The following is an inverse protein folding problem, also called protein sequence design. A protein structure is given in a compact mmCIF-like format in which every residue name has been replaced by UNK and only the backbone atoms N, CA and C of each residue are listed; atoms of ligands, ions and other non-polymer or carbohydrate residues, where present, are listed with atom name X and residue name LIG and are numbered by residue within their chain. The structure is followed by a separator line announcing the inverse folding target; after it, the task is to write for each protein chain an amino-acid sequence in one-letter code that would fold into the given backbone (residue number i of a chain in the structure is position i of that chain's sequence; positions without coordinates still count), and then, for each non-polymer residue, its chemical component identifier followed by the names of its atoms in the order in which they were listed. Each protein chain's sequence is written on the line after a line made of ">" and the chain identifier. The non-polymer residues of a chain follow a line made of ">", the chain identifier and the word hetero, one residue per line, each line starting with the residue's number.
data_IF_615900369027
#
_entry.id   IF_615900369027
#
_cell.length_a   1.000
_cell.length_b   1.000
_cell.length_c   1.000
_cell.angle_alpha   90.00
_cell.angle_beta   90.00
_cell.angle_gamma   90.00
#
_symmetry.space_group_name_H-M   'P 1'
#
loop_
_entity.id
_entity.type
_entity.pdbx_description
1 polymer ?
#
# COMPACT_ATOMS: atom_id res chain seq x y z
N UNK A 1 -4.79 1.82 -33.81
CA UNK A 1 -4.73 2.21 -32.52
C UNK A 1 -4.72 1.38 -31.84
N UNK A 2 -3.22 1.41 -31.13
CA UNK A 2 -2.84 0.36 -30.48
C UNK A 2 -3.06 0.97 -29.09
N UNK A 3 -3.90 0.20 -28.58
CA UNK A 3 -4.13 0.35 -26.52
C UNK A 3 -3.06 -0.16 -26.20
N UNK A 4 -2.20 0.87 -25.86
CA UNK A 4 -0.96 0.58 -25.09
C UNK A 4 -1.57 -0.45 -23.89
N UNK A 5 -1.22 -1.47 -23.60
CA UNK A 5 -1.36 -2.46 -22.37
C UNK A 5 -0.41 -1.94 -21.58
N UNK A 6 -0.17 -0.50 -20.65
CA UNK A 6 0.10 -0.38 -19.45
C UNK A 6 0.43 -1.70 -18.42
N UNK A 7 1.45 -2.25 -18.66
CA UNK A 7 1.46 -3.17 -17.16
C UNK A 7 1.79 -2.85 -16.02
N UNK A 8 0.74 -2.28 -15.28
CA UNK A 8 0.61 -1.75 -14.27
C UNK A 8 0.88 -2.84 -13.60
N UNK A 9 2.34 -2.60 -12.75
CA UNK A 9 2.95 -3.04 -11.81
C UNK A 9 1.80 -2.32 -10.38
N UNK A 10 1.02 -3.04 -10.48
CA UNK A 10 -0.23 -2.94 -9.06
C UNK A 10 0.28 -2.93 -7.57
N UNK A 11 1.30 -2.09 -7.54
CA UNK A 11 1.40 -1.34 -6.42
C UNK A 11 0.07 -0.83 -5.92
N UNK A 12 -0.77 -1.38 -4.69
CA UNK A 12 -1.80 -0.71 -4.49
C UNK A 12 -1.85 0.40 -3.80
N UNK A 13 -2.16 1.44 -4.08
CA UNK A 13 -1.91 2.98 -3.24
C UNK A 13 -2.76 2.78 -2.19
N UNK A 14 -4.03 1.97 -2.21
CA UNK A 14 -4.39 1.95 -0.62
C UNK A 14 -3.86 1.33 0.39
N UNK A 15 -3.23 0.29 0.37
CA UNK A 15 -2.07 0.08 1.40
C UNK A 15 -1.02 1.47 2.14
N UNK A 16 -0.37 2.05 1.37
CA UNK A 16 0.46 3.34 2.15
C UNK A 16 -0.43 4.49 2.64
N UNK A 17 -1.86 4.15 1.77
CA UNK A 17 -2.23 5.85 2.39
C UNK A 17 -2.94 5.15 3.42
N UNK A 18 -3.61 4.18 4.00
CA UNK A 18 -4.34 3.51 5.30
C UNK A 18 -3.05 3.45 6.03
N UNK A 19 -1.57 3.24 5.96
CA UNK A 19 -0.39 3.03 6.58
C UNK A 19 -0.25 4.54 7.34
N UNK A 20 -0.21 6.07 6.54
CA UNK A 20 -0.40 7.14 6.82
C UNK A 20 -1.30 7.52 7.84
N UNK A 21 -2.44 6.68 7.39
CA UNK A 21 -3.73 7.34 8.06
C UNK A 21 -3.50 7.20 9.81
N UNK A 22 -3.05 5.64 9.63
CA UNK A 22 -2.95 4.65 10.87
C UNK A 22 -1.78 4.98 11.79
N UNK A 23 -0.60 5.59 11.22
CA UNK A 23 0.68 6.16 11.66
C UNK A 23 0.34 7.26 12.10
N UNK A 24 0.03 8.66 11.57
CA UNK A 24 -0.51 9.71 11.89
C UNK A 24 -1.13 9.85 13.05
N UNK A 25 -2.27 8.61 12.97
CA UNK A 25 -3.36 8.23 14.34
C UNK A 25 -2.40 8.57 15.86
N UNK A 26 -1.61 7.32 15.70
CA UNK A 26 -0.57 7.00 16.36
C UNK A 26 0.65 7.84 16.93
N UNK A 27 0.95 8.57 16.31
CA UNK A 27 2.13 9.83 15.84
C UNK A 27 1.58 10.81 17.13
N UNK A 28 0.79 10.84 16.69
CA UNK A 28 -0.18 11.87 17.54
C UNK A 28 -0.50 11.65 19.12
N UNK A 29 -1.38 10.55 18.64
CA UNK A 29 -1.47 9.73 20.36
C UNK A 29 -0.06 9.26 21.46
N UNK A 30 0.84 9.11 20.48
CA UNK A 30 2.28 9.12 21.29
C UNK A 30 3.09 10.06 21.65
N UNK A 31 1.80 11.33 21.25
CA UNK A 31 3.05 13.18 20.65
C UNK A 31 4.40 12.38 20.35
N UNK A 32 5.01 11.51 19.28
CA UNK A 32 5.81 11.38 18.45
C UNK A 32 5.62 10.99 17.05
N UNK A 33 5.99 12.01 16.37
CA UNK A 33 5.68 11.47 14.51
C UNK A 33 6.21 11.24 14.01
N UNK A 34 7.41 10.96 14.36
CA UNK A 34 8.75 10.05 14.05
C UNK A 34 8.38 8.70 14.04
N UNK A 35 8.00 8.39 15.61
CA UNK A 35 7.48 6.40 15.63
C UNK A 35 6.52 6.40 15.03
N UNK A 36 5.51 7.24 14.99
CA UNK A 36 4.12 7.30 14.57
C UNK A 36 3.99 6.80 12.79
N UNK A 37 4.95 7.68 12.40
CA UNK A 37 5.02 7.74 10.24
C UNK A 37 6.08 6.47 10.32
N UNK A 38 7.07 6.08 11.42
CA UNK A 38 7.88 5.32 11.05
C UNK A 38 6.98 3.73 11.08
N UNK A 39 6.81 3.64 11.71
CA UNK A 39 5.28 2.43 12.18
C UNK A 39 4.54 2.24 10.88
N UNK A 40 3.80 3.25 11.08
CA UNK A 40 2.53 3.54 9.55
C UNK A 40 2.85 3.16 8.22
N UNK A 41 4.06 3.96 7.74
CA UNK A 41 5.08 3.75 6.56
C UNK A 41 5.63 2.02 6.29
N UNK A 42 6.03 1.81 7.62
CA UNK A 42 6.27 0.17 7.50
C UNK A 42 4.76 -0.88 6.98
N UNK A 43 3.97 -0.63 8.34
CA UNK A 43 3.21 -0.99 8.00
C UNK A 43 2.04 -1.17 6.52
N UNK A 44 2.01 -0.10 6.11
CA UNK A 44 1.35 0.79 4.59
C UNK A 44 2.18 0.10 3.37
N UNK A 45 3.45 0.13 3.35
CA UNK A 45 4.03 -0.27 3.02
C UNK A 45 3.89 -2.08 2.90
N UNK A 46 4.33 -2.63 4.07
CA UNK A 46 3.78 -3.85 3.81
C UNK A 46 2.62 -4.75 3.61
N UNK A 47 1.46 -4.02 3.40
CA UNK A 47 -0.36 -4.11 3.25
C UNK A 47 -0.15 -3.78 1.94
N UNK A 48 0.58 -2.52 0.88
CA UNK A 48 -0.09 -2.12 -0.33
C UNK A 48 1.48 -3.58 -1.02
N UNK A 49 2.10 -4.05 -0.55
CA UNK A 49 3.32 -5.22 -1.48
C UNK A 49 1.95 -6.34 -0.96
N UNK A 50 1.81 -6.64 -0.07
CA UNK A 50 0.66 -7.86 0.24
C UNK A 50 -0.20 -7.74 -0.76
N UNK A 51 -1.25 -6.77 -0.54
CA UNK A 51 -2.34 -6.33 -1.10
C UNK A 51 -2.42 -6.30 -3.07
N UNK A 52 -1.30 -5.76 -3.23
CA UNK A 52 -0.75 -5.40 -4.55
C UNK A 52 -0.39 -7.15 -5.52
N UNK A 53 0.27 -8.18 -4.43
CA UNK A 53 0.43 -9.15 -4.84
C UNK A 53 -0.61 -10.19 -5.09
N UNK A 54 -1.61 -9.96 -4.22
CA UNK A 54 -3.01 -10.59 -4.54
C UNK A 54 -3.86 -10.13 -5.46
N UNK A 55 -3.73 -9.55 -6.18
CA UNK A 55 -4.43 -8.53 -7.16
C UNK A 55 -3.05 -9.16 -8.60
N UNK A 56 -2.34 -9.38 -8.52
CA UNK A 56 -1.67 -10.08 -9.54
C UNK A 56 -1.70 -11.49 -9.82
N UNK A 57 -1.63 -12.20 -8.59
CA UNK A 57 -1.88 -13.41 -8.06
C UNK A 57 -3.56 -13.75 -8.81
N UNK A 58 -4.51 -12.49 -8.61
CA UNK A 58 -5.98 -13.21 -9.15
C UNK A 58 -6.35 -12.57 -10.55
N UNK A 59 -5.30 -12.02 -11.18
CA UNK A 59 -5.09 -11.93 -12.61
C UNK A 59 -4.80 -13.40 -13.69
N UNK A 60 -4.26 -14.18 -13.53
CA UNK A 60 -3.45 -15.15 -13.87
C UNK A 60 -4.23 -16.78 -14.04
N UNK A 61 -5.55 -16.29 -13.10
CA UNK A 61 -6.00 -17.81 -12.92
C UNK A 61 -7.78 -17.55 -14.29
N UNK A 62 -7.31 -16.82 -15.09
CA UNK A 62 -8.58 -16.61 -16.51
C UNK A 62 -7.56 -16.65 -17.65
N UNK A 63 -6.86 -17.64 -18.23
CA UNK A 63 -6.69 -17.59 -19.56
C UNK A 63 -6.63 -19.22 -19.81
#
# INVERSE_FOLDING_TARGET
>A
MEKKKNSETKMNPAGIAIGIAVGSGIGVALGNMSLGLGVGVAIGVAMAVSMGQQEEKAKNDDV
#
